data_IF_616205779786
#
_entry.id   IF_616205779786
#
_cell.length_a   1.000
_cell.length_b   1.000
_cell.length_c   1.000
_cell.angle_alpha   90.00
_cell.angle_beta   90.00
_cell.angle_gamma   90.00
#
_symmetry.space_group_name_H-M   'P 1'
#
loop_
_entity.id
_entity.type
_entity.pdbx_description
1 polymer ?
#
# COMPACT_ATOMS: atom_id res chain seq x y z
N UNK A 1 -21.80 10.64 -4.88
CA UNK A 1 -21.84 9.36 -4.16
C UNK A 1 -21.02 8.58 -5.48
N UNK A 2 -20.05 7.67 -5.14
CA UNK A 2 -19.44 6.79 -5.94
C UNK A 2 -19.00 5.40 -5.53
N UNK A 3 -19.00 4.45 -6.39
CA UNK A 3 -18.71 3.01 -5.95
C UNK A 3 -17.87 2.49 -6.32
N UNK A 4 -17.04 1.47 -5.54
CA UNK A 4 -15.90 0.70 -6.11
C UNK A 4 -16.04 0.40 -7.50
N UNK A 5 -15.29 0.83 -8.27
CA UNK A 5 -14.63 -0.22 -9.75
C UNK A 5 -14.79 -1.20 -9.70
N UNK A 6 -15.33 -1.46 -10.46
CA UNK A 6 -15.28 -3.61 -11.25
C UNK A 6 -14.08 -3.63 -12.20
N UNK A 7 -13.54 -4.32 -11.82
CA UNK A 7 -12.01 -4.81 -12.62
C UNK A 7 -12.59 -5.62 -13.79
N UNK A 8 -12.67 -4.80 -15.11
CA UNK A 8 -13.18 -5.90 -16.09
C UNK A 8 -12.57 -6.99 -16.41
N UNK A 9 -11.04 -7.00 -16.71
CA UNK A 9 -10.11 -8.13 -16.38
C UNK A 9 -10.46 -9.76 -15.53
N UNK A 10 -11.62 -9.16 -14.34
CA UNK A 10 -11.55 -10.34 -13.68
C UNK A 10 -12.98 -10.56 -14.01
N UNK A 11 -13.49 -9.65 -14.56
CA UNK A 11 -15.05 -9.96 -14.86
C UNK A 11 -15.17 -11.73 -15.69
N UNK A 12 -14.43 -11.97 -16.55
CA UNK A 12 -14.26 -13.58 -17.22
C UNK A 12 -14.57 -14.15 -16.29
N UNK A 13 -14.78 -15.53 -16.61
CA UNK A 13 -15.12 -16.63 -16.10
C UNK A 13 -13.61 -17.16 -15.77
N UNK A 14 -13.93 -17.73 -13.99
CA UNK A 14 -12.30 -18.64 -14.43
C UNK A 14 -11.87 -17.37 -12.92
N UNK A 15 -11.99 -16.28 -12.54
CA UNK A 15 -10.73 -15.57 -11.22
C UNK A 15 -11.91 -15.70 -9.76
N UNK A 16 -11.49 -16.16 -8.58
CA UNK A 16 -11.74 -16.49 -7.24
C UNK A 16 -10.77 -15.87 -6.40
N UNK A 17 -11.63 -15.74 -5.10
CA UNK A 17 -10.93 -15.63 -4.02
C UNK A 17 -9.83 -16.87 -3.49
N UNK A 18 -8.64 -16.72 -3.00
CA UNK A 18 -7.97 -17.70 -2.94
C UNK A 18 -8.01 -17.73 -1.26
N UNK A 19 -7.77 -16.18 -0.87
CA UNK A 19 -7.65 -16.02 0.64
C UNK A 19 -7.99 -14.51 0.67
N UNK A 20 -7.91 -14.22 2.06
CA UNK A 20 -7.64 -12.91 3.00
C UNK A 20 -6.47 -12.85 4.13
N UNK A 21 -6.28 -11.86 4.70
CA UNK A 21 -5.59 -11.82 6.00
C UNK A 21 -6.22 -10.47 6.36
N UNK A 22 -6.43 -10.23 8.07
CA UNK A 22 -6.66 -9.01 8.39
C UNK A 22 -6.24 -8.59 9.86
N UNK A 23 -6.07 -7.12 9.62
CA UNK A 23 -4.83 -7.06 10.97
C UNK A 23 -5.83 -5.99 11.54
N UNK A 24 -5.44 -5.92 13.06
CA UNK A 24 -5.94 -4.40 13.64
C UNK A 24 -4.76 -3.91 13.52
N UNK A 25 -5.15 -2.28 13.13
CA UNK A 25 -4.10 -1.34 13.49
C UNK A 25 -4.12 -0.22 13.95
N UNK A 26 -3.04 0.52 15.03
CA UNK A 26 -3.71 1.71 15.75
C UNK A 26 -3.09 2.95 15.25
N UNK A 27 -4.20 3.24 13.78
CA UNK A 27 -3.51 4.84 13.70
C UNK A 27 -4.70 5.33 13.35
N UNK A 28 -4.43 6.42 12.52
CA UNK A 28 -5.61 7.71 11.67
C UNK A 28 -5.59 6.46 10.33
N UNK A 29 -6.88 6.47 9.92
CA UNK A 29 -7.57 5.68 8.99
C UNK A 29 -6.62 6.09 7.13
N UNK A 30 -6.02 7.12 7.18
CA UNK A 30 -5.74 7.89 5.89
C UNK A 30 -3.74 7.27 6.03
N UNK A 31 -3.60 7.47 7.11
CA UNK A 31 -2.09 7.10 7.48
C UNK A 31 -1.90 5.89 6.34
N UNK A 32 -2.11 5.12 6.32
CA UNK A 32 -2.21 3.55 5.85
C UNK A 32 -2.08 3.66 4.10
N UNK A 33 -3.32 4.24 3.24
CA UNK A 33 -3.25 4.91 2.20
C UNK A 33 -2.18 5.68 1.66
N UNK A 34 -1.76 6.69 2.61
CA UNK A 34 -0.97 7.92 2.73
C UNK A 34 1.00 6.89 2.27
N UNK A 35 0.92 5.49 2.52
CA UNK A 35 1.84 5.05 2.09
C UNK A 35 1.60 5.09 0.17
N UNK A 36 0.51 4.73 -0.15
CA UNK A 36 0.87 4.55 -1.84
C UNK A 36 1.46 6.08 -2.36
N UNK A 37 1.40 7.00 -1.41
CA UNK A 37 2.20 8.42 -2.21
C UNK A 37 3.09 8.96 -1.49
N UNK A 38 3.97 7.96 -0.10
CA UNK A 38 4.88 8.12 0.37
C UNK A 38 5.87 7.03 -0.34
N UNK A 39 6.83 7.63 -1.62
CA UNK A 39 7.44 6.49 -2.26
C UNK A 39 8.98 6.22 -1.26
N UNK A 40 9.36 7.51 -0.58
CA UNK A 40 10.58 7.30 -0.39
C UNK A 40 10.39 6.15 1.03
N UNK A 41 9.06 5.93 1.89
CA UNK A 41 9.41 4.35 2.46
C UNK A 41 9.70 3.21 2.36
N UNK A 42 10.07 2.89 0.74
CA UNK A 42 9.14 1.42 0.87
C UNK A 42 11.10 0.43 0.32
N UNK A 43 12.20 1.63 0.31
CA UNK A 43 13.64 0.76 0.16
C UNK A 43 13.98 0.64 1.54
N UNK A 44 13.62 1.67 2.67
CA UNK A 44 13.51 1.95 4.05
C UNK A 44 13.12 0.19 4.32
N UNK A 45 11.61 0.33 3.98
CA UNK A 45 10.99 -0.38 5.01
C UNK A 45 10.95 -1.95 4.52
N UNK A 46 11.02 -2.22 2.99
CA UNK A 46 11.16 -3.28 1.98
C UNK A 46 11.53 -4.08 1.35
N UNK A 47 13.15 -3.20 1.76
CA UNK A 47 14.01 -3.60 0.80
C UNK A 47 14.73 -5.25 1.89
N UNK A 48 14.35 -5.46 2.65
CA UNK A 48 14.85 -6.65 3.11
C UNK A 48 13.76 -8.08 2.81
N UNK A 49 14.33 -9.01 2.27
CA UNK A 49 13.76 -9.89 1.53
C UNK A 49 12.34 -10.75 2.30
N UNK A 50 11.27 -10.78 2.15
CA UNK A 50 9.85 -10.88 3.43
C UNK A 50 10.41 -12.48 3.77
N UNK A 51 11.09 -13.24 2.55
CA UNK A 51 11.80 -14.62 3.57
C UNK A 51 12.99 -15.06 5.27
N UNK A 52 13.04 -13.35 5.21
CA UNK A 52 13.78 -13.51 6.04
C UNK A 52 12.48 -12.57 7.92
N UNK A 53 11.39 -12.50 7.35
CA UNK A 53 10.05 -12.41 8.03
C UNK A 53 9.80 -10.62 8.07
N UNK A 54 9.27 -10.82 9.23
CA UNK A 54 8.23 -8.68 9.62
C UNK A 54 9.01 -8.62 10.73
N UNK A 55 9.85 -8.75 11.36
CA UNK A 55 10.95 -8.28 12.55
C UNK A 55 12.34 -7.97 11.48
N UNK A 56 12.34 -6.71 11.57
CA UNK A 56 13.76 -6.19 11.07
C UNK A 56 14.63 -5.89 11.52
N UNK A 57 13.99 -5.69 13.10
CA UNK A 57 15.68 -5.69 14.03
C UNK A 57 16.54 -7.49 14.15
N UNK A 58 15.65 -8.26 13.65
CA UNK A 58 16.37 -9.59 13.88
C UNK A 58 17.15 -9.84 12.83
N UNK A 59 17.24 -9.42 11.79
CA UNK A 59 18.08 -9.42 10.51
C UNK A 59 19.12 -9.14 10.31
N UNK A 60 19.75 -9.38 10.15
CA UNK A 60 21.41 -9.13 9.90
C UNK A 60 21.74 -8.77 8.52
N UNK A 61 23.15 -7.40 8.55
CA UNK A 61 23.30 -7.26 7.05
C UNK A 61 24.04 -8.99 6.16
N UNK A 62 24.27 -9.74 6.79
CA UNK A 62 24.91 -10.52 5.95
C UNK A 62 23.40 -11.11 5.09
N UNK A 63 22.38 -11.68 5.75
CA UNK A 63 20.99 -11.92 4.82
C UNK A 63 20.33 -11.32 4.21
N UNK A 64 20.61 -9.80 4.51
CA UNK A 64 20.13 -8.52 3.45
C UNK A 64 21.01 -8.63 2.49
N UNK A 65 22.62 -8.98 2.55
CA UNK A 65 23.22 -9.20 1.27
C UNK A 65 22.95 -10.45 0.25
N UNK A 66 22.43 -11.17 1.00
CA UNK A 66 22.47 -12.26 0.57
C UNK A 66 20.77 -11.99 -0.73
N UNK A 67 20.22 -11.45 -0.29
CA UNK A 67 18.50 -11.19 -0.88
C UNK A 67 17.94 -10.36 -0.48
N UNK A 68 17.34 -9.34 -1.45
CA UNK A 68 16.55 -8.14 -0.98
C UNK A 68 15.78 -7.70 -2.25
N UNK A 69 14.51 -6.76 -1.99
CA UNK A 69 13.83 -6.16 -2.96
C UNK A 69 14.16 -4.67 -3.12
N UNK A 70 14.20 -4.31 -4.02
CA UNK A 70 14.49 -2.98 -4.69
C UNK A 70 13.04 -2.76 -5.62
N UNK A 71 12.98 -1.81 -5.32
CA UNK A 71 11.58 -0.84 -5.22
C UNK A 71 11.88 0.28 -6.22
N UNK A 72 11.31 0.06 -7.07
CA UNK A 72 11.68 1.54 -8.41
C UNK A 72 10.43 2.27 -8.87
N UNK A 73 10.57 2.97 -9.80
CA UNK A 73 9.52 3.70 -10.59
C UNK A 73 8.52 4.00 -10.05
N UNK A 74 8.31 4.21 -8.56
CA UNK A 74 7.05 4.68 -7.81
C UNK A 74 6.36 5.36 -8.34
N UNK A 75 5.54 5.59 -8.39
CA UNK A 75 4.51 6.80 -8.87
C UNK A 75 2.92 6.60 -7.92
N UNK A 76 2.62 8.15 -7.78
CA UNK A 76 1.27 8.24 -7.53
C UNK A 76 0.62 9.13 -7.84
N UNK A 77 -0.33 9.43 -8.59
CA UNK A 77 -1.21 10.70 -9.13
C UNK A 77 -2.92 10.88 -8.68
N UNK A 78 -3.50 11.70 -8.36
CA UNK A 78 -4.92 12.14 -8.24
C UNK A 78 -5.29 12.03 -10.07
N UNK A 79 -7.07 11.32 -10.00
CA UNK A 79 -7.28 10.92 -11.00
C UNK A 79 -7.73 12.53 -11.12
N UNK A 80 -7.83 13.09 -12.95
CA UNK A 80 -8.44 14.35 -13.21
C UNK A 80 -10.14 14.53 -13.24
N UNK A 81 -10.33 13.08 -13.91
CA UNK A 81 -12.08 13.11 -14.42
C UNK A 81 -12.63 12.74 -13.06
N UNK A 82 -12.38 11.56 -12.32
CA UNK A 82 -12.54 10.64 -11.33
C UNK A 82 -12.33 11.19 -9.96
N UNK A 83 -12.73 12.36 -9.43
CA UNK A 83 -12.09 12.64 -8.28
C UNK A 83 -12.29 12.05 -7.18
N UNK A 84 -12.98 10.88 -6.45
CA UNK A 84 -12.40 10.14 -5.42
C UNK A 84 -11.23 8.82 -6.23
N UNK A 85 -10.42 9.21 -7.42
CA UNK A 85 -9.93 7.93 -7.60
C UNK A 85 -8.56 8.54 -7.58
N UNK A 86 -7.32 7.41 -7.36
CA UNK A 86 -6.00 7.96 -7.77
C UNK A 86 -5.23 6.64 -7.72
N UNK A 87 -4.29 6.83 -8.78
CA UNK A 87 -3.49 6.02 -9.27
C UNK A 87 -2.18 6.04 -9.03
N UNK A 88 -1.61 4.64 -9.53
CA UNK A 88 0.06 5.05 -9.52
C UNK A 88 0.76 3.54 -9.91
N UNK A 89 2.37 3.75 -9.76
CA UNK A 89 2.79 1.95 -10.33
C UNK A 89 3.83 2.07 -9.27
N UNK A 90 4.59 0.72 -9.43
CA UNK A 90 5.70 0.39 -8.91
C UNK A 90 6.22 -0.38 -9.45
N UNK A 91 7.50 -0.73 -9.50
CA UNK A 91 8.19 -1.86 -9.75
C UNK A 91 9.27 -2.47 -9.11
N UNK A 92 8.93 -3.56 -8.89
CA UNK A 92 9.64 -4.31 -8.13
C UNK A 92 10.51 -5.22 -8.68
N UNK A 93 11.62 -5.32 -8.24
CA UNK A 93 13.01 -6.50 -8.73
C UNK A 93 13.59 -7.34 -7.19
N UNK A 94 13.94 -8.42 -7.63
CA UNK A 94 14.63 -9.13 -6.32
C UNK A 94 15.91 -8.95 -7.11
N UNK A 95 17.00 -8.89 -6.04
CA UNK A 95 18.25 -9.50 -5.82
C UNK A 95 18.59 -10.39 -4.90
N UNK A 96 19.55 -11.29 -6.00
CA UNK A 96 20.47 -12.64 -5.33
C UNK A 96 21.73 -12.54 -5.15
N UNK A 97 22.87 -12.49 -4.04
CA UNK A 97 23.96 -12.41 -4.04
C UNK A 97 24.59 -11.26 -4.82
N UNK A 98 23.48 -9.80 -4.57
CA UNK A 98 24.22 -8.62 -5.74
C UNK A 98 23.30 -8.76 -7.28
N UNK A 99 23.00 -9.65 -7.51
CA UNK A 99 22.98 -9.85 -9.50
C UNK A 99 21.15 -9.62 -9.33
N UNK A 100 20.99 -8.68 -10.32
CA UNK A 100 19.20 -8.99 -10.19
C UNK A 100 19.05 -10.47 -10.91
N UNK A 101 18.12 -10.43 -10.57
CA UNK A 101 17.16 -11.69 -11.13
C UNK A 101 15.67 -11.66 -12.24
N UNK A 102 16.06 -11.10 -13.39
CA UNK A 102 15.10 -10.67 -14.39
C UNK A 102 13.63 -11.42 -14.69
N UNK A 103 13.82 -12.37 -14.08
CA UNK A 103 12.62 -13.37 -14.67
C UNK A 103 11.78 -13.36 -13.25
N UNK A 104 11.87 -12.44 -12.14
CA UNK A 104 11.16 -12.25 -10.97
C UNK A 104 10.98 -10.65 -10.71
N UNK A 105 11.62 -10.06 -11.66
CA UNK A 105 10.21 -8.48 -11.96
C UNK A 105 9.23 -8.74 -11.86
N UNK A 106 8.44 -7.98 -11.30
CA UNK A 106 7.40 -7.49 -11.14
C UNK A 106 6.77 -5.61 -11.01
N UNK A 107 6.16 -5.77 -12.41
CA UNK A 107 5.35 -3.84 -12.67
C UNK A 107 3.98 -4.54 -11.67
N UNK A 108 3.31 -3.27 -10.71
CA UNK A 108 2.36 -3.01 -10.26
C UNK A 108 1.71 -1.82 -10.75
N UNK A 109 0.14 -1.96 -10.98
CA UNK A 109 -0.47 -1.00 -10.63
C UNK A 109 -1.26 -0.47 -9.44
N UNK A 110 -1.54 0.35 -9.12
CA UNK A 110 -2.75 0.43 -7.83
C UNK A 110 -3.84 1.52 -8.43
N UNK A 111 -4.77 1.58 -7.86
CA UNK A 111 -6.16 2.13 -7.76
C UNK A 111 -6.42 2.11 -6.70
N UNK A 112 -6.61 3.51 -5.81
CA UNK A 112 -7.10 3.78 -4.65
C UNK A 112 -8.40 4.57 -4.75
N UNK A 113 -9.31 3.95 -4.74
CA UNK A 113 -10.63 4.38 -4.40
C UNK A 113 -11.72 5.15 -3.24
N UNK A 114 -11.61 5.78 -3.46
CA UNK A 114 -11.76 6.75 -1.72
C UNK A 114 -10.75 6.45 -0.81
N UNK A 115 -11.50 6.44 0.11
CA UNK A 115 -10.49 7.09 1.36
C UNK A 115 -9.65 5.65 1.84
N UNK A 116 -10.87 4.68 1.38
CA UNK A 116 -10.23 3.23 2.05
C UNK A 116 -10.22 2.17 1.35
N UNK A 117 -10.46 1.81 -0.15
CA UNK A 117 -10.37 0.74 -0.90
C UNK A 117 -9.16 0.95 -1.73
N UNK A 118 -8.16 -0.18 -1.87
CA UNK A 118 -6.62 -0.08 -3.21
C UNK A 118 -7.01 -1.13 -3.66
N UNK A 119 -7.24 -0.92 -4.61
CA UNK A 119 -6.56 -2.52 -5.98
C UNK A 119 -5.67 -2.64 -6.18
N UNK A 120 -4.67 -3.26 -6.12
CA UNK A 120 -2.82 -3.48 -6.48
C UNK A 120 -3.01 -4.47 -7.43
N UNK A 121 -2.57 -4.31 -8.47
CA UNK A 121 -3.24 -4.87 -9.73
C UNK A 121 -1.42 -5.37 -10.19
N UNK A 122 -1.69 -6.99 -10.68
CA UNK A 122 -0.14 -7.87 -10.98
C UNK A 122 -0.59 -8.25 -12.51
N UNK A 123 -0.76 -7.51 -13.19
CA UNK A 123 -1.13 -8.56 -14.23
C UNK A 123 -0.24 -8.50 -15.58
N UNK A 124 0.75 -8.22 -15.47
CA UNK A 124 2.18 -8.29 -15.85
C UNK A 124 3.46 -9.67 -15.15
N UNK A 125 2.55 -10.26 -14.55
CA UNK A 125 3.56 -11.20 -14.09
C UNK A 125 3.23 -12.71 -14.94
N UNK A 126 4.26 -13.16 -15.29
CA UNK A 126 4.86 -13.86 -16.87
C UNK A 126 3.66 -14.91 -17.05
N UNK A 127 3.06 -15.42 -15.52
CA UNK A 127 2.04 -16.28 -15.96
C UNK A 127 0.53 -16.83 -15.05
N UNK A 128 0.49 -15.87 -14.39
CA UNK A 128 -0.47 -15.67 -13.21
C UNK A 128 -0.78 -14.50 -12.83
N UNK A 129 -2.00 -14.14 -13.43
CA UNK A 129 -2.17 -12.35 -12.46
C UNK A 129 -2.70 -12.37 -11.57
N UNK A 130 -2.75 -11.39 -10.85
CA UNK A 130 -3.48 -11.87 -9.39
C UNK A 130 -3.61 -10.12 -8.85
N UNK A 131 -4.62 -9.95 -8.34
CA UNK A 131 -5.43 -8.73 -7.97
C UNK A 131 -5.46 -8.83 -6.35
N UNK A 132 -4.75 -7.71 -5.54
CA UNK A 132 -4.49 -7.92 -4.30
C UNK A 132 -5.83 -6.99 -4.15
N UNK A 133 -6.84 -6.77 -3.14
CA UNK A 133 -7.49 -6.12 -2.44
C UNK A 133 -7.32 -5.38 -1.02
N UNK A 134 -6.84 -4.51 -1.19
CA UNK A 134 -6.44 -3.80 -0.03
C UNK A 134 -7.76 -2.44 1.08
N UNK A 135 -8.70 -3.12 2.28
CA UNK A 135 -9.64 -2.82 2.44
C UNK A 135 -8.93 -2.31 3.55
N UNK A 136 -9.06 -0.73 4.13
CA UNK A 136 -9.37 -0.03 5.22
C UNK A 136 -10.50 0.60 5.84
N UNK A 137 -10.73 -0.25 6.87
CA UNK A 137 -11.81 0.28 7.48
C UNK A 137 -11.84 0.64 8.76
N UNK A 138 -12.02 2.07 8.91
CA UNK A 138 -12.28 2.85 10.12
C UNK A 138 -13.01 1.93 11.55
N UNK A 139 -12.60 1.71 12.68
CA UNK A 139 -13.59 1.02 13.50
C UNK A 139 -13.70 1.94 14.31
N UNK A 140 -13.02 2.66 14.96
CA UNK A 140 -12.69 3.90 15.95
C UNK A 140 -11.70 5.17 16.00
N UNK A 141 -11.96 5.36 16.37
CA UNK A 141 -10.84 7.10 16.03
C UNK A 141 -9.48 6.23 16.54
N UNK A 142 -8.21 6.55 15.59
CA UNK A 142 -7.14 5.79 15.39
C UNK A 142 -7.18 3.99 15.43
N UNK A 143 -7.98 3.78 15.10
CA UNK A 143 -8.64 2.05 15.44
C UNK A 143 -8.79 1.59 14.18
N UNK A 144 -7.96 1.04 13.13
CA UNK A 144 -8.05 0.79 11.57
C UNK A 144 -8.19 -0.58 11.81
N UNK A 145 -9.08 -1.34 10.90
CA UNK A 145 -8.87 -2.92 10.32
C UNK A 145 -8.53 -2.87 9.04
N UNK A 146 -7.34 -3.27 8.53
CA UNK A 146 -7.18 -3.87 7.26
C UNK A 146 -7.18 -4.63 7.06
N UNK A 147 -7.52 -5.46 6.06
CA UNK A 147 -8.02 -6.72 5.21
C UNK A 147 -7.25 -7.01 3.84
N UNK A 148 -6.21 -7.71 3.59
CA UNK A 148 -6.02 -8.19 1.88
C UNK A 148 -6.96 -9.32 1.61
N UNK A 149 -7.44 -9.40 0.78
CA UNK A 149 -8.14 -10.10 -0.29
C UNK A 149 -7.71 -10.14 -1.61
N UNK A 150 -7.05 -11.62 -1.63
CA UNK A 150 -6.07 -11.67 -3.01
C UNK A 150 -6.94 -12.35 -4.01
N UNK A 151 -7.61 -12.19 -5.09
CA UNK A 151 -8.24 -12.98 -6.17
C UNK A 151 -7.03 -13.26 -7.79
N UNK A 152 -7.14 -14.39 -8.16
CA UNK A 152 -6.68 -14.85 -9.31
C UNK A 152 -7.13 -16.22 -10.17
N UNK A 153 -6.40 -16.30 -11.27
CA UNK A 153 -7.45 -17.64 -11.71
C UNK A 153 -7.58 -18.96 -11.04
N UNK A 154 -8.59 -19.58 -11.28
CA UNK A 154 -9.10 -20.87 -10.66
C UNK A 154 -8.20 -21.92 -11.20
N UNK A 155 -6.97 -21.82 -11.19
CA UNK A 155 -5.66 -22.85 -11.50
C UNK A 155 -4.47 -23.36 -10.67
N UNK A 156 -4.25 -24.42 -10.54
CA UNK A 156 -2.87 -24.75 -9.43
C UNK A 156 -2.19 -23.67 -9.79
N UNK A 157 -1.44 -23.06 -10.90
CA UNK A 157 -1.03 -21.64 -10.64
C UNK A 157 -1.04 -20.39 -10.28
N UNK A 158 -2.55 -20.30 -10.51
CA UNK A 158 -2.99 -19.13 -10.18
C UNK A 158 -3.13 -19.50 -8.65
N UNK A 159 -3.61 -20.15 -7.70
CA UNK A 159 -3.79 -20.55 -6.48
C UNK A 159 -1.96 -21.05 -6.01
N UNK A 160 -1.39 -20.94 -6.46
CA UNK A 160 0.20 -20.75 -5.89
C UNK A 160 0.48 -19.53 -6.10
N UNK A 161 0.23 -18.89 -6.88
CA UNK A 161 0.75 -17.33 -6.87
C UNK A 161 0.17 -16.44 -6.01
N UNK A 162 -1.55 -16.68 -5.75
CA UNK A 162 -1.87 -15.71 -4.69
C UNK A 162 -1.60 -15.79 -3.45
N UNK A 163 -1.26 -17.57 -3.42
CA UNK A 163 -0.76 -17.56 -2.07
C UNK A 163 0.90 -17.12 -1.01
N UNK A 164 1.01 -17.22 -2.20
CA UNK A 164 2.92 -16.60 -2.19
C UNK A 164 2.42 -14.91 -2.66
N UNK A 165 1.73 -14.59 -2.90
CA UNK A 165 1.66 -12.99 -3.26
C UNK A 165 1.26 -12.22 -1.45
N UNK A 166 -0.34 -13.21 -0.92
CA UNK A 166 -0.61 -13.15 0.63
C UNK A 166 0.66 -13.26 1.65
N UNK A 167 1.23 -13.76 0.96
CA UNK A 167 2.33 -14.19 2.35
C UNK A 167 3.18 -13.35 2.55
N UNK A 168 3.88 -13.33 1.22
CA UNK A 168 4.81 -12.21 0.66
C UNK A 168 4.36 -10.39 1.49
N UNK A 169 2.84 -10.14 0.91
CA UNK A 169 2.31 -9.03 1.32
C UNK A 169 2.08 -8.69 3.22
N UNK A 170 1.90 -10.05 3.67
CA UNK A 170 1.22 -10.19 5.58
C UNK A 170 2.80 -9.64 5.61
N UNK A 171 3.70 -10.32 5.58
CA UNK A 171 4.96 -9.75 6.09
C UNK A 171 5.35 -8.87 5.86
N UNK A 172 5.55 -7.87 4.64
CA UNK A 172 5.73 -6.45 4.33
C UNK A 172 4.63 -5.55 5.07
N UNK A 173 3.28 -5.92 5.29
CA UNK A 173 2.56 -4.79 6.33
C UNK A 173 2.67 -4.88 7.03
N UNK A 174 3.49 -6.13 7.84
CA UNK A 174 3.66 -6.52 9.46
C UNK A 174 4.09 -5.23 10.25
N UNK A 175 5.34 -4.67 8.56
CA UNK A 175 6.61 -3.94 9.07
C UNK A 175 5.80 -2.59 9.18
N UNK A 176 5.37 -2.04 8.45
CA UNK A 176 4.55 -0.68 8.07
C UNK A 176 3.55 -0.60 9.93
N UNK A 177 3.29 -2.34 10.02
CA UNK A 177 2.40 -2.01 11.11
C UNK A 177 2.73 -1.40 12.64
N UNK A 178 4.37 -1.74 12.54
CA UNK A 178 5.09 -1.51 13.97
C UNK A 178 5.13 -0.22 13.54
N UNK A 179 5.18 0.69 12.43
CA UNK A 179 5.59 2.34 12.42
C UNK A 179 4.26 2.37 12.62
N UNK A 180 3.08 2.00 11.80
CA UNK A 180 1.83 2.66 11.96
C UNK A 180 1.14 3.03 14.09
N UNK A 181 1.63 2.00 14.55
CA UNK A 181 1.65 1.47 15.84
C UNK A 181 2.20 2.42 16.31
N UNK A 182 3.30 2.78 16.53
CA UNK A 182 4.50 4.06 16.97
C UNK A 182 4.64 5.17 16.71
N UNK A 183 4.35 5.40 15.52
CA UNK A 183 4.40 7.08 15.16
C UNK A 183 2.97 7.71 15.75
N UNK A 184 3.46 9.17 15.84
CA UNK A 184 2.29 10.11 15.76
C UNK A 184 1.85 10.77 14.72
N UNK A 185 0.69 10.74 14.65
CA UNK A 185 -0.08 11.42 13.80
C UNK A 185 -0.15 12.91 13.93
N UNK A 186 0.31 13.66 12.70
CA UNK A 186 0.45 15.24 12.94
C UNK A 186 -0.43 15.59 11.04
N UNK A 187 -0.96 16.50 11.40
CA UNK A 187 -1.24 17.54 10.17
C UNK A 187 -0.45 18.29 10.01
N UNK A 188 0.84 18.68 10.75
CA UNK A 188 1.77 19.47 10.36
C UNK A 188 2.92 18.85 10.10
N UNK A 189 3.17 18.11 9.21
CA UNK A 189 4.51 17.44 8.93
C UNK A 189 5.11 18.68 8.60
N UNK A 190 6.79 18.55 8.79
CA UNK A 190 7.82 19.32 7.95
C UNK A 190 8.47 18.40 6.61
N UNK A 191 8.07 19.00 5.56
CA UNK A 191 8.33 18.47 4.47
C UNK A 191 9.94 19.07 3.84
N UNK A 192 10.30 18.01 2.93
CA UNK A 192 11.26 18.30 2.53
C UNK A 192 11.29 19.13 0.93
N UNK A 193 12.33 19.39 -0.12
CA UNK A 193 11.84 19.66 -1.15
C UNK A 193 11.86 18.36 -2.53
N UNK A 194 11.93 16.85 -1.29
CA UNK A 194 12.16 15.74 -2.49
C UNK A 194 10.78 15.28 -3.19
N UNK A 195 10.69 14.54 -4.18
CA UNK A 195 9.54 14.41 -5.51
C UNK A 195 8.56 13.34 -4.05
N UNK A 196 9.55 12.42 -3.04
CA UNK A 196 8.43 11.83 -2.59
C UNK A 196 7.39 12.85 -1.19
N UNK A 197 7.92 13.74 -0.63
CA UNK A 197 7.32 14.97 0.67
C UNK A 197 5.90 15.82 -0.77
N UNK A 198 6.47 15.92 -2.10
CA UNK A 198 5.07 16.75 -3.03
C UNK A 198 4.08 15.67 -2.84
N UNK A 199 4.57 14.52 -3.44
CA UNK A 199 3.52 13.20 -3.35
C UNK A 199 2.66 13.02 -2.03
N UNK A 200 3.21 13.08 -1.10
CA UNK A 200 2.62 12.88 0.45
C UNK A 200 1.30 14.39 0.15
N UNK A 201 2.03 15.68 -0.46
CA UNK A 201 1.52 16.67 0.01
C UNK A 201 0.12 16.73 -0.94
N UNK A 202 0.57 16.11 -2.15
CA UNK A 202 -0.76 16.12 -3.10
C UNK A 202 -1.62 15.01 -2.94
N UNK A 203 -1.56 13.76 -2.12
CA UNK A 203 -2.11 12.90 -1.68
C UNK A 203 -2.98 13.77 -0.48
N UNK A 204 -2.32 14.43 0.32
CA UNK A 204 -3.35 14.78 1.98
C UNK A 204 -4.21 15.56 1.12
N UNK A 205 -3.82 16.41 0.16
CA UNK A 205 -4.83 18.02 -0.04
C UNK A 205 -6.04 17.01 -0.77
N UNK A 206 -6.14 15.76 -1.84
CA UNK A 206 -6.62 14.98 -2.40
C UNK A 206 -7.88 14.31 -1.62
N UNK A 207 -7.05 13.56 -0.47
CA UNK A 207 -7.83 12.67 0.43
C UNK A 207 -8.85 13.65 1.55
N UNK A 208 -8.54 14.97 1.67
CA UNK A 208 -9.15 16.06 2.64
C UNK A 208 -10.47 15.98 2.55
N UNK A 209 -11.13 15.99 0.78
CA UNK A 209 -12.38 15.75 0.07
C UNK A 209 -13.26 14.75 0.97
N UNK A 210 -12.50 13.58 1.38
CA UNK A 210 -13.32 12.73 2.01
C UNK A 210 -13.99 12.96 3.40
N UNK A 211 -13.37 13.96 4.15
CA UNK A 211 -14.00 14.13 5.45
C UNK A 211 -14.90 15.72 5.37
N UNK A 212 -15.82 15.12 6.21
CA UNK A 212 -17.25 15.74 6.91
C UNK A 212 -16.56 17.15 7.04
N UNK A 213 -17.84 17.85 7.69
CA UNK A 213 -17.72 19.14 7.83
C UNK A 213 -17.21 19.17 9.33
N UNK A 214 -18.10 18.08 10.08
CA UNK A 214 -17.63 17.19 11.03
C UNK A 214 -17.02 17.06 11.73
N UNK A 215 -16.26 16.56 10.97
CA UNK A 215 -14.98 15.47 11.29
C UNK A 215 -13.85 16.18 11.89
N UNK A 216 -13.40 15.69 12.79
CA UNK A 216 -12.27 16.38 14.04
C UNK A 216 -11.27 16.56 12.97
N UNK A 217 -10.69 15.97 11.77
CA UNK A 217 -9.86 16.48 10.90
C UNK A 217 -9.94 17.75 10.33
N UNK A 218 -11.25 18.26 9.92
CA UNK A 218 -11.16 19.71 9.78
C UNK A 218 -11.44 20.59 10.58
N UNK A 219 -12.16 19.88 11.72
CA UNK A 219 -12.16 20.96 12.83
C UNK A 219 -10.77 21.73 13.66
N UNK A 220 -9.81 20.67 13.29
CA UNK A 220 -8.57 20.99 14.02
C UNK A 220 -7.69 21.41 13.07
N UNK A 221 -8.35 22.33 11.50
CA UNK A 221 -7.45 23.14 10.39
C UNK A 221 -7.90 24.17 10.65
N UNK A 222 -9.50 24.14 11.55
CA UNK A 222 -10.24 25.83 11.43
C UNK A 222 -9.79 26.61 13.28
N UNK A 223 -9.29 25.47 14.33
CA UNK A 223 -8.98 26.24 15.61
C UNK A 223 -7.65 26.16 16.03
N UNK A 224 -6.54 26.71 15.27
CA UNK A 224 -5.12 26.46 15.71
C UNK A 224 -4.53 28.12 15.34
N UNK A 225 -5.27 28.80 16.18
CA UNK A 225 -4.76 30.19 16.52
C UNK A 225 -3.69 30.04 18.32
N UNK A 226 -3.16 30.03 18.27
CA UNK A 226 -1.97 29.27 19.13
C UNK A 226 -1.06 30.51 18.99
N UNK A 227 -1.14 31.84 19.55
CA UNK A 227 -0.26 32.67 20.45
C UNK A 227 0.34 31.95 21.30
N UNK A 228 1.32 31.82 20.75
CA UNK A 228 2.41 31.83 22.77
C UNK A 228 2.29 33.33 22.87
#
# INVERSE_FOLDING_TARGET
MYLPREIEEIKEQGWVVHGRSEHTVYCHISEIPENGADIGHFNPVHQVNALYGSDLQQINKSKQMLSNHIWSNASWKADEEDWYLATGTLEHEIKIAGYRVPFLQTNHSFEQIGPGVVYLKSFESANAPVVLYVLVVPVAPFTTKLFHVVVSRKTLIGKLQALTVISIENIMVERDIVIWNNKKFTNRSVFSSSYSDELIKKFRRWYSQFYSENSGAKSRELNADFSW
#
